data_IF_289078446081
#
_entry.id   IF_289078446081
#
_cell.length_a   1.000
_cell.length_b   1.000
_cell.length_c   1.000
_cell.angle_alpha   90.00
_cell.angle_beta   90.00
_cell.angle_gamma   90.00
#
_symmetry.space_group_name_H-M   'P 1'
#
loop_
_entity.id
_entity.type
_entity.pdbx_description
1 polymer ?
#
# COMPACT_ATOMS: atom_id res chain seq x y z
N UNK A 1 -32.70 -8.54 16.16
CA UNK A 1 -32.96 -8.24 14.60
C UNK A 1 -32.05 -8.58 14.13
N UNK A 2 -31.57 -9.05 12.89
CA UNK A 2 -30.62 -9.60 11.68
C UNK A 2 -30.30 -8.23 11.67
N UNK A 3 -28.56 -7.98 11.66
CA UNK A 3 -27.80 -7.30 11.37
C UNK A 3 -28.26 -6.48 9.49
N UNK A 4 -28.27 -5.43 9.51
CA UNK A 4 -28.10 -5.01 7.98
C UNK A 4 -26.86 -5.56 7.36
N UNK A 5 -26.75 -6.35 6.14
CA UNK A 5 -25.48 -7.26 5.50
C UNK A 5 -25.04 -6.02 5.01
N UNK A 6 -23.50 -6.01 5.33
CA UNK A 6 -22.53 -4.58 4.65
C UNK A 6 -21.85 -5.35 3.27
N UNK A 7 -21.89 -4.77 2.29
CA UNK A 7 -20.77 -5.10 1.31
C UNK A 7 -19.72 -3.84 1.13
N UNK A 8 -18.40 -4.01 0.74
CA UNK A 8 -17.81 -2.84 0.44
C UNK A 8 -17.03 -3.39 -0.63
N UNK A 9 -16.91 -2.14 -1.51
CA UNK A 9 -16.14 -2.43 -3.22
C UNK A 9 -14.49 -1.37 -2.88
N UNK A 10 -13.66 -2.11 -3.50
CA UNK A 10 -12.46 -1.72 -3.92
C UNK A 10 -12.26 -2.28 -6.03
N UNK A 11 -12.03 -0.94 -6.23
CA UNK A 11 -11.76 -1.24 -7.36
C UNK A 11 -10.97 -0.52 -8.69
N UNK A 12 -9.89 -0.70 -9.51
CA UNK A 12 -9.64 0.00 -10.26
C UNK A 12 -10.57 0.50 -12.14
N UNK A 13 -11.84 0.28 -11.59
CA UNK A 13 -12.66 0.49 -12.89
C UNK A 13 -12.71 2.23 -13.62
N UNK A 14 -12.38 3.12 -11.95
CA UNK A 14 -12.79 4.48 -12.03
C UNK A 14 -13.93 4.95 -11.69
N UNK A 15 -14.44 5.76 -12.08
CA UNK A 15 -15.85 6.80 -11.94
C UNK A 15 -16.38 7.13 -12.90
N UNK A 16 -15.85 6.92 -14.02
CA UNK A 16 -16.29 7.83 -15.52
C UNK A 16 -16.82 7.52 -15.97
N UNK A 17 -17.32 6.07 -16.34
CA UNK A 17 -18.48 5.51 -16.45
C UNK A 17 -19.63 5.02 -15.82
N UNK A 18 -20.15 4.02 -16.34
CA UNK A 18 -21.33 3.02 -15.71
C UNK A 18 -20.61 1.97 -14.77
N UNK A 19 -19.40 1.49 -14.65
CA UNK A 19 -19.03 -0.26 -14.21
C UNK A 19 -19.37 -0.18 -12.90
N UNK A 20 -18.89 1.00 -11.82
CA UNK A 20 -19.80 1.37 -10.59
C UNK A 20 -20.99 1.13 -10.19
N UNK A 21 -21.91 1.77 -10.89
CA UNK A 21 -23.22 1.61 -11.23
C UNK A 21 -23.70 0.06 -11.57
N UNK A 22 -23.19 -0.16 -12.14
CA UNK A 22 -23.56 -2.10 -12.90
C UNK A 22 -23.07 -2.64 -11.49
N UNK A 23 -21.97 -2.64 -10.66
CA UNK A 23 -22.03 -3.25 -9.93
C UNK A 23 -22.99 -2.75 -8.41
N UNK A 24 -23.21 -1.65 -7.92
CA UNK A 24 -24.23 -1.64 -7.23
C UNK A 24 -25.78 -2.00 -7.58
N UNK A 25 -25.94 -1.97 -8.82
CA UNK A 25 -27.56 -2.61 -9.33
C UNK A 25 -27.41 -3.93 -9.19
N UNK A 26 -26.21 -4.84 -9.62
CA UNK A 26 -26.40 -6.50 -9.47
C UNK A 26 -26.71 -6.61 -7.76
N UNK A 27 -25.52 -6.21 -7.49
CA UNK A 27 -25.98 -6.02 -5.71
C UNK A 27 -27.68 -5.42 -5.28
N UNK A 28 -27.60 -4.82 -5.42
CA UNK A 28 -28.91 -4.43 -5.48
C UNK A 28 -30.33 -5.50 -5.89
N UNK A 29 -29.61 -5.69 -7.18
CA UNK A 29 -30.72 -7.13 -7.50
C UNK A 29 -30.66 -8.42 -6.82
N UNK A 30 -29.42 -8.95 -6.11
CA UNK A 30 -28.96 -10.05 -5.38
C UNK A 30 -29.36 -9.81 -4.12
N UNK A 31 -29.12 -8.88 -3.37
CA UNK A 31 -29.32 -8.86 -1.80
C UNK A 31 -29.99 -7.24 -1.14
N UNK A 32 -31.24 -6.90 -2.05
CA UNK A 32 -31.92 -6.01 -1.69
C UNK A 32 -31.23 -5.11 -0.33
N UNK A 33 -31.67 -5.86 0.94
CA UNK A 33 -31.20 -5.27 2.06
C UNK A 33 -29.82 -5.11 2.34
N UNK A 34 -28.89 -5.10 1.10
CA UNK A 34 -27.28 -4.86 1.53
C UNK A 34 -27.14 -3.79 1.44
N UNK A 35 -26.37 -2.79 2.30
CA UNK A 35 -25.89 -1.50 2.27
C UNK A 35 -24.51 -1.50 1.49
N UNK A 36 -24.18 -0.81 0.54
CA UNK A 36 -23.03 -0.83 0.17
C UNK A 36 -21.91 0.44 0.75
N UNK A 37 -20.88 0.34 0.92
CA UNK A 37 -19.68 1.21 1.18
C UNK A 37 -18.74 1.36 -0.34
N UNK A 38 -18.14 2.37 -0.86
CA UNK A 38 -17.26 1.96 -1.81
C UNK A 38 -16.29 2.68 -1.40
N UNK A 39 -15.22 1.94 -0.92
CA UNK A 39 -13.54 2.04 -0.22
C UNK A 39 -12.93 2.97 -1.57
N UNK A 40 -12.74 2.88 -2.80
CA UNK A 40 -12.48 3.31 -3.47
C UNK A 40 -13.08 2.86 -5.15
N UNK A 41 -12.99 3.15 -5.99
CA UNK A 41 -12.57 2.38 -7.46
C UNK A 41 -11.36 3.37 -8.17
N UNK A 42 -10.96 4.13 -7.81
CA UNK A 42 -9.33 5.22 -8.24
C UNK A 42 -8.08 3.84 -7.81
N UNK A 43 -8.12 2.75 -7.71
CA UNK A 43 -7.38 1.99 -7.70
C UNK A 43 -6.37 2.32 -8.63
N UNK A 44 -5.02 2.46 -9.48
CA UNK A 44 -4.21 2.65 -10.79
C UNK A 44 -4.74 1.53 -11.45
N UNK A 45 -4.80 1.64 -12.71
CA UNK A 45 -5.57 0.66 -13.54
C UNK A 45 -4.41 -0.46 -13.33
N UNK A 46 -4.73 -1.96 -13.11
CA UNK A 46 -3.93 -3.53 -13.14
C UNK A 46 -2.97 -3.30 -11.86
N UNK A 47 -2.49 -2.49 -11.01
CA UNK A 47 -2.06 -2.56 -9.58
C UNK A 47 -3.02 -3.19 -8.34
N UNK A 48 -2.93 -4.29 -8.47
CA UNK A 48 -3.32 -5.08 -7.69
C UNK A 48 -2.69 -4.77 -6.23
N UNK A 49 -1.05 -4.71 -6.30
CA UNK A 49 -0.18 -4.33 -4.50
C UNK A 49 -1.33 -3.00 -4.19
N UNK A 50 -1.32 -2.22 -5.02
CA UNK A 50 -1.85 -0.91 -4.54
C UNK A 50 -3.33 -1.59 -4.10
N UNK A 51 -4.05 -1.87 -4.68
CA UNK A 51 -5.36 -2.57 -4.48
C UNK A 51 -5.42 -3.19 -3.30
N UNK A 52 -4.45 -4.02 -2.85
CA UNK A 52 -4.81 -4.64 -1.70
C UNK A 52 -3.87 -3.99 -0.15
N UNK A 53 -3.10 -2.96 -0.65
CA UNK A 53 -2.57 -2.12 0.40
C UNK A 53 -3.84 -1.02 1.00
N UNK A 54 -5.03 -0.85 -0.14
CA UNK A 54 -5.61 -0.03 0.36
C UNK A 54 -6.97 -0.61 1.07
N UNK A 55 -6.95 -2.08 0.42
CA UNK A 55 -7.97 -3.18 1.28
C UNK A 55 -7.27 -3.42 2.84
N UNK A 56 -5.78 -3.48 3.15
CA UNK A 56 -5.32 -3.75 4.57
C UNK A 56 -6.02 -2.71 5.22
N UNK A 57 -5.39 -1.54 4.57
CA UNK A 57 -5.74 -0.15 5.20
C UNK A 57 -7.19 0.48 6.16
N UNK A 58 -8.00 -0.20 4.92
CA UNK A 58 -9.71 0.20 5.26
C UNK A 58 -10.45 -0.91 6.11
N UNK A 59 -10.35 -1.69 5.70
CA UNK A 59 -11.10 -2.93 6.10
C UNK A 59 -11.22 -3.05 7.21
N UNK A 60 -10.10 -2.96 8.32
CA UNK A 60 -10.55 -3.11 9.98
C UNK A 60 -11.42 -2.06 10.79
N UNK A 61 -11.80 -0.77 9.65
CA UNK A 61 -12.25 0.06 9.94
C UNK A 61 -13.77 0.31 9.91
N UNK A 62 -14.39 -0.81 8.82
CA UNK A 62 -15.41 -0.93 8.12
C UNK A 62 -16.28 -2.11 8.76
N UNK A 63 -17.90 -1.68 8.62
CA UNK A 63 -18.31 -3.08 9.73
C UNK A 63 -18.13 -4.74 8.93
N UNK A 64 -18.50 -5.27 10.08
CA UNK A 64 -18.35 -6.76 9.56
C UNK A 64 -19.78 -7.09 8.55
N UNK A 65 -19.03 -7.45 6.91
CA UNK A 65 -19.76 -7.53 6.18
C UNK A 65 -18.83 -8.09 4.96
N UNK A 66 -19.33 -8.55 3.72
CA UNK A 66 -18.53 -8.65 2.54
C UNK A 66 -17.92 -7.66 2.17
N UNK A 67 -16.25 -7.93 2.10
CA UNK A 67 -15.38 -6.88 1.50
C UNK A 67 -14.71 -7.66 0.39
N UNK A 68 -15.16 -6.94 -0.86
CA UNK A 68 -15.33 -7.41 -2.24
C UNK A 68 -14.14 -6.33 -3.14
N UNK A 69 -13.03 -6.98 -3.35
CA UNK A 69 -11.93 -6.44 -4.57
C UNK A 69 -11.96 -7.03 -5.50
N UNK A 70 -11.48 -5.95 -6.50
CA UNK A 70 -11.48 -6.30 -8.09
C UNK A 70 -10.58 -5.43 -8.49
N UNK A 71 -9.18 -6.30 -8.52
CA UNK A 71 -8.25 -5.27 -9.42
C UNK A 71 -7.50 -6.57 -10.16
N UNK A 72 -8.10 -6.48 -11.38
CA UNK A 72 -7.47 -7.80 -12.36
C UNK A 72 -6.75 -7.72 -13.42
N UNK A 73 -5.63 -7.51 -13.62
CA UNK A 73 -5.24 -7.60 -15.77
C UNK A 73 -5.55 -9.05 -15.74
N UNK A 74 -5.99 -9.79 -15.08
CA UNK A 74 -6.37 -11.26 -16.35
C UNK A 74 -8.16 -11.34 -16.02
N UNK A 75 -8.49 -10.35 -16.52
CA UNK A 75 -10.00 -10.23 -16.48
C UNK A 75 -10.23 -10.53 -17.97
N UNK A 76 -11.45 -11.90 -17.67
CA UNK A 76 -11.97 -12.48 -18.98
C UNK A 76 -10.92 -13.97 -19.39
N UNK A 77 -9.64 -13.88 -18.75
CA UNK A 77 -9.25 -15.63 -18.52
C UNK A 77 -10.04 -16.20 -17.74
N UNK A 78 -8.91 -17.99 -17.56
CA UNK A 78 -9.35 -18.80 -16.69
C UNK A 78 -9.19 -18.69 -15.40
N UNK A 79 -8.63 -17.46 -15.08
CA UNK A 79 -8.48 -16.86 -13.15
C UNK A 79 -9.71 -17.12 -12.57
N UNK A 80 -9.48 -18.12 -11.87
CA UNK A 80 -10.72 -17.95 -10.66
C UNK A 80 -10.81 -17.04 -9.69
N UNK A 81 -12.15 -16.17 -9.49
CA UNK A 81 -12.39 -15.50 -8.42
C UNK A 81 -12.02 -16.14 -6.92
N UNK A 82 -11.77 -15.68 -6.03
CA UNK A 82 -11.48 -16.30 -4.57
C UNK A 82 -12.31 -15.80 -3.70
N UNK A 83 -12.86 -16.90 -3.22
CA UNK A 83 -13.72 -15.85 -1.85
C UNK A 83 -13.03 -17.06 -0.68
N UNK A 84 -12.99 -16.21 0.84
CA UNK A 84 -12.27 -16.62 1.56
C UNK A 84 -13.37 -15.94 3.17
N UNK A 85 -13.67 -16.73 3.60
CA UNK A 85 -14.71 -17.38 5.12
C UNK A 85 -13.17 -17.16 5.89
N UNK A 86 -13.19 -16.08 6.97
CA UNK A 86 -12.44 -15.59 7.90
C UNK A 86 -12.84 -15.38 9.16
N UNK A 87 -12.71 -15.50 10.61
CA UNK A 87 -13.69 -15.50 11.51
C UNK A 87 -13.51 -14.36 12.28
N UNK A 88 -13.18 -13.27 11.38
CA UNK A 88 -12.62 -12.15 11.89
C UNK A 88 -12.36 -10.91 10.85
N UNK A 89 -12.70 -11.50 9.50
CA UNK A 89 -12.09 -10.93 8.10
C UNK A 89 -10.60 -10.66 7.65
N UNK A 90 -9.97 -11.46 6.83
CA UNK A 90 -8.89 -11.07 5.86
C UNK A 90 -8.02 -12.24 5.53
N UNK A 91 -8.03 -11.90 3.81
CA UNK A 91 -6.95 -12.72 3.48
C UNK A 91 -5.24 -12.02 3.54
N UNK A 92 -4.53 -13.09 4.19
CA UNK A 92 -3.33 -12.66 4.52
C UNK A 92 -2.33 -12.89 3.16
N UNK A 93 -1.80 -11.50 2.56
CA UNK A 93 -0.61 -11.47 1.41
C UNK A 93 0.56 -12.26 2.15
N UNK A 94 1.11 -13.14 0.96
CA UNK A 94 2.70 -13.24 1.98
C UNK A 94 3.30 -12.38 2.26
N UNK A 95 4.08 -12.59 3.71
CA UNK A 95 4.36 -11.50 4.36
C UNK A 95 6.08 -11.10 3.33
N UNK A 96 5.41 -9.31 3.65
CA UNK A 96 6.64 -8.68 2.93
C UNK A 96 8.13 -8.94 3.28
N UNK A 97 8.89 -9.40 2.77
CA UNK A 97 10.66 -9.29 3.15
C UNK A 97 11.17 -7.81 3.99
N UNK A 98 11.72 -8.60 4.99
CA UNK A 98 11.99 -7.46 5.81
C UNK A 98 13.44 -8.33 6.45
N UNK A 99 14.53 -7.86 6.48
CA UNK A 99 16.21 -7.98 7.30
C UNK A 99 16.77 -6.85 7.89
N UNK A 100 16.78 -7.14 9.11
CA UNK A 100 17.86 -6.18 9.62
C UNK A 100 19.36 -7.32 10.20
N UNK A 101 20.48 -6.19 10.46
CA UNK A 101 21.18 -6.58 11.12
C UNK A 101 22.11 -5.01 12.18
N UNK A 102 23.42 -5.16 12.34
CA UNK A 102 23.98 -4.08 12.59
C UNK A 102 23.95 -2.82 12.16
N UNK A 103 24.23 -2.25 10.64
CA UNK A 103 24.06 -1.16 10.15
C UNK A 103 23.00 -0.53 9.80
N UNK A 104 21.81 -1.68 9.38
CA UNK A 104 20.44 -1.18 9.12
C UNK A 104 19.46 -2.48 9.27
N UNK A 105 18.42 -1.98 8.06
CA UNK A 105 17.71 -3.06 7.43
C UNK A 105 17.74 -3.15 6.03
N UNK A 106 16.73 -4.24 5.90
CA UNK A 106 16.97 -4.56 3.85
C UNK A 106 15.20 -4.69 4.03
N UNK A 107 13.73 -3.79 3.36
CA UNK A 107 12.89 -4.12 3.40
C UNK A 107 11.84 -4.27 2.15
N UNK A 108 10.78 -4.42 1.59
CA UNK A 108 10.48 -4.27 0.59
C UNK A 108 9.63 -3.19 0.45
N UNK A 109 9.74 -2.69 -0.65
CA UNK A 109 8.78 -1.72 -1.15
C UNK A 109 7.37 -2.19 -0.66
N UNK A 110 6.26 -1.83 -0.42
CA UNK A 110 5.12 -1.74 0.16
C UNK A 110 4.55 -1.11 -1.30
N UNK A 111 4.05 0.19 -1.58
CA UNK A 111 3.76 0.85 -2.32
C UNK A 111 4.74 2.51 -3.23
N UNK A 112 4.24 3.24 -3.85
CA UNK A 112 4.70 4.09 -4.04
C UNK A 112 3.11 4.97 -4.03
N UNK A 113 3.25 6.32 -3.55
CA UNK A 113 2.35 6.67 -3.45
C UNK A 113 2.13 7.86 -4.60
N UNK A 114 0.95 8.95 -5.12
CA UNK A 114 1.00 9.71 -6.12
C UNK A 114 2.09 10.62 -6.00
N UNK A 115 2.73 11.02 -4.67
CA UNK A 115 3.50 12.00 -4.42
C UNK A 115 4.67 11.27 -4.93
N UNK A 116 5.14 10.54 -5.37
CA UNK A 116 6.43 8.88 -5.79
C UNK A 116 7.20 8.77 -4.75
N UNK A 117 6.39 8.99 -3.21
CA UNK A 117 7.21 8.73 -1.96
C UNK A 117 7.05 6.81 -1.97
N UNK A 118 7.69 6.71 -1.49
CA UNK A 118 8.53 5.15 -1.62
C UNK A 118 8.23 4.72 0.01
N UNK A 119 6.96 3.83 0.50
CA UNK A 119 6.90 3.22 1.23
C UNK A 119 7.42 1.59 1.88
N UNK A 120 8.02 1.44 2.63
CA UNK A 120 8.63 -0.15 3.28
C UNK A 120 8.09 -0.45 3.57
N UNK A 121 8.10 -1.96 3.65
CA UNK A 121 7.62 -2.86 5.27
C UNK A 121 7.99 -3.11 6.16
N UNK A 122 8.89 -1.83 6.32
CA UNK A 122 9.46 -1.52 7.67
C UNK A 122 8.88 -0.49 8.70
N UNK A 123 8.34 -1.39 10.18
CA UNK A 123 8.09 -0.47 10.78
C UNK A 123 8.94 0.79 11.58
N UNK A 124 7.92 1.74 12.19
CA UNK A 124 9.14 2.49 13.23
C UNK A 124 10.57 2.07 13.80
N UNK A 125 10.56 1.32 14.96
CA UNK A 125 11.56 0.47 15.84
C UNK A 125 12.45 0.00 14.90
N UNK A 126 12.89 0.08 13.48
CA UNK A 126 13.95 -0.02 12.49
C UNK A 126 14.58 1.01 11.96
N UNK A 127 13.66 2.12 11.99
CA UNK A 127 14.36 3.18 11.77
C UNK A 127 14.82 4.63 12.89
N UNK A 128 14.17 4.01 13.93
CA UNK A 128 14.42 4.71 14.97
C UNK A 128 16.08 5.00 15.75
N UNK A 129 16.64 3.08 15.93
CA UNK A 129 18.06 3.83 16.50
C UNK A 129 19.09 4.13 15.26
N UNK A 130 18.74 4.65 14.22
CA UNK A 130 19.54 4.44 13.04
C UNK A 130 19.53 6.38 13.09
N UNK A 131 21.29 6.75 12.68
CA UNK A 131 21.86 7.83 13.09
C UNK A 131 20.58 8.91 12.02
N UNK A 132 21.30 10.20 12.13
CA UNK A 132 20.60 11.46 11.50
C UNK A 132 21.01 11.67 9.78
N UNK A 133 22.08 10.51 9.90
CA UNK A 133 22.39 10.43 8.18
C UNK A 133 22.29 9.01 7.43
N UNK A 134 21.62 8.79 6.60
CA UNK A 134 21.28 7.58 6.36
C UNK A 134 21.73 7.50 4.60
N UNK A 135 21.88 6.06 3.97
CA UNK A 135 22.15 5.65 3.16
C UNK A 135 20.60 4.81 2.91
N UNK A 136 20.26 4.64 1.47
CA UNK A 136 19.28 4.26 1.29
C UNK A 136 19.43 3.72 -0.28
N UNK A 137 19.46 2.89 -0.54
CA UNK A 137 19.70 2.13 -2.19
C UNK A 137 19.21 0.23 -2.19
N UNK A 138 19.61 -0.25 -2.98
CA UNK A 138 19.49 -1.76 -3.75
C UNK A 138 20.20 -2.40 -2.56
N UNK A 139 19.82 -3.72 -1.95
CA UNK A 139 21.06 -4.73 -1.54
C UNK A 139 21.96 -4.93 -2.10
N UNK A 140 22.72 -4.79 -1.10
CA UNK A 140 24.50 -5.33 -1.68
C UNK A 140 25.08 -4.18 -2.13
N UNK A 141 26.19 -4.70 -3.01
CA UNK A 141 27.45 -3.36 -3.49
C UNK A 141 26.57 -2.89 -4.95
N UNK A 142 25.98 -1.42 -4.70
CA UNK A 142 25.52 -0.90 -5.35
C UNK A 142 25.24 1.11 -4.87
N UNK A 143 25.12 1.58 -6.01
CA UNK A 143 25.00 2.95 -5.47
C UNK A 143 23.73 3.81 -4.41
N UNK A 144 23.88 3.83 -3.12
CA UNK A 144 23.16 4.19 -2.48
C UNK A 144 22.63 5.90 -2.32
N UNK A 145 21.92 6.42 -2.45
CA UNK A 145 21.82 7.88 -1.67
C UNK A 145 21.69 8.34 -0.59
N UNK A 146 22.22 9.52 -0.31
CA UNK A 146 22.33 10.35 1.37
C UNK A 146 21.25 10.89 1.37
N UNK A 147 20.12 10.24 2.49
CA UNK A 147 19.17 10.81 2.89
C UNK A 147 19.26 11.29 4.57
N UNK A 148 18.29 11.92 4.72
CA UNK A 148 18.30 12.17 5.92
C UNK A 148 16.88 11.51 7.08
N UNK A 149 17.71 10.87 8.22
CA UNK A 149 16.60 10.73 9.08
C UNK A 149 15.90 11.76 9.47
N UNK A 150 14.45 11.70 9.50
CA UNK A 150 13.71 12.81 9.86
C UNK A 150 12.04 12.54 10.15
N UNK A 151 11.23 13.71 10.17
CA UNK A 151 9.73 13.37 10.67
C UNK A 151 9.14 14.03 9.52
N UNK A 152 9.89 14.92 8.58
CA UNK A 152 8.65 15.60 7.90
C UNK A 152 9.90 15.71 6.40
N UNK A 153 9.03 15.74 5.41
CA UNK A 153 9.27 16.65 4.12
C UNK A 153 10.45 17.12 4.43
N UNK A 154 10.82 18.76 5.36
CA UNK A 154 11.40 19.79 5.34
C UNK A 154 12.58 19.76 6.54
N UNK A 155 12.86 18.31 6.78
CA UNK A 155 14.04 18.10 7.61
C UNK A 155 15.19 17.60 6.55
N UNK A 156 14.83 17.35 5.42
CA UNK A 156 16.22 17.09 4.52
C UNK A 156 15.43 19.18 3.30
N UNK A 157 16.80 19.73 3.09
CA UNK A 157 16.87 20.47 1.65
C UNK A 157 16.29 19.75 0.59
N UNK A 158 15.66 21.29 0.01
CA UNK A 158 15.27 21.03 -1.27
C UNK A 158 16.03 19.73 -2.18
N UNK A 159 14.98 19.19 -2.75
CA UNK A 159 15.88 17.64 -3.41
C UNK A 159 16.29 16.71 -2.68
N UNK A 160 16.49 17.14 -1.61
CA UNK A 160 16.89 15.97 -0.59
C UNK A 160 16.09 15.14 -0.07
N UNK A 161 16.70 13.38 0.50
CA UNK A 161 16.12 12.50 0.48
C UNK A 161 15.70 13.19 2.06
N UNK A 162 14.40 12.08 2.38
CA UNK A 162 14.21 11.69 4.11
C UNK A 162 13.83 10.69 4.05
N UNK A 163 14.15 9.76 4.79
CA UNK A 163 13.58 8.60 5.68
C UNK A 163 13.03 9.06 6.77
N UNK A 164 11.99 8.59 6.75
CA UNK A 164 10.67 9.51 8.09
C UNK A 164 9.46 7.79 8.55
N UNK A 165 8.76 8.42 9.66
CA UNK A 165 7.92 6.85 9.99
C UNK A 165 6.82 8.10 9.33
N UNK A 166 5.69 7.67 8.50
CA UNK A 166 4.51 7.61 8.50
C UNK A 166 2.96 7.50 8.80
N UNK A 167 1.80 7.88 8.88
CA UNK A 167 1.00 8.06 9.59
C UNK A 167 0.09 6.48 9.75
N UNK A 168 0.95 5.72 8.71
CA UNK A 168 0.84 4.03 9.20
C UNK A 168 1.85 3.59 10.01
N UNK A 169 2.91 4.16 10.22
CA UNK A 169 3.63 3.85 11.54
C UNK A 169 4.90 3.01 10.86
N UNK A 170 4.86 2.95 9.20
CA UNK A 170 5.49 2.27 8.64
C UNK A 170 6.57 3.46 8.10
N UNK A 171 8.24 2.68 7.90
CA UNK A 171 9.39 3.75 7.13
C UNK A 171 8.63 4.00 5.56
N UNK A 172 9.09 5.23 5.46
CA UNK A 172 8.44 5.75 4.04
C UNK A 172 9.88 6.44 3.66
N UNK A 173 10.08 6.52 2.56
CA UNK A 173 11.40 7.56 1.43
C UNK A 173 10.92 8.81 0.70
N UNK A 174 10.79 9.78 1.30
CA UNK A 174 10.45 10.57 0.29
C UNK A 174 11.60 11.94 -0.17
N UNK A 175 11.24 12.97 -1.23
CA UNK A 175 12.23 13.70 -1.28
C UNK A 175 11.80 14.75 -1.30
N UNK A 176 12.30 15.49 -0.75
CA UNK A 176 11.61 17.21 -0.38
C UNK A 176 11.56 17.94 -1.86
N UNK A 177 10.39 18.11 -2.16
CA UNK A 177 10.15 18.67 -3.48
C UNK A 177 10.47 17.60 -4.79
N UNK A 178 10.10 16.46 -4.73
CA UNK A 178 10.48 15.86 -5.34
C UNK A 178 9.75 14.10 -5.52
N UNK A 179 10.14 13.52 -6.54
CA UNK A 179 9.78 11.63 -6.41
C UNK A 179 11.07 10.99 -6.14
N UNK A 180 10.41 10.40 -4.77
CA UNK A 180 11.72 9.33 -3.88
C UNK A 180 11.73 8.11 -4.77
N UNK A 181 10.80 7.34 -5.60
CA UNK A 181 10.48 6.70 -6.74
C UNK A 181 11.78 6.34 -7.56
N UNK A 182 11.45 7.71 -8.44
CA UNK A 182 12.62 8.10 -9.87
C UNK A 182 13.78 8.14 -9.48
N UNK A 183 14.14 8.74 -8.21
CA UNK A 183 15.71 8.82 -7.21
C UNK A 183 16.29 7.65 -7.00
N UNK A 184 15.19 6.49 -6.55
CA UNK A 184 15.95 5.65 -6.06
C UNK A 184 15.61 4.25 -7.37
N UNK A 185 14.97 4.80 -7.88
CA UNK A 185 14.66 3.43 -8.97
C UNK A 185 14.07 2.55 -9.17
N UNK A 186 12.77 2.81 -7.95
CA UNK A 186 12.36 2.03 -6.83
C UNK A 186 10.58 1.85 -7.51
N UNK A 187 10.18 0.23 -7.48
CA UNK A 187 9.10 -0.26 -7.57
C UNK A 187 8.71 -0.72 -6.52
N UNK A 188 7.11 -1.20 -6.57
CA UNK A 188 6.31 -1.95 -5.52
C UNK A 188 6.90 -3.44 -5.46
N UNK A 189 7.19 -4.14 -4.59
CA UNK A 189 8.53 -5.24 -4.95
C UNK A 189 9.52 -5.42 -4.18
N UNK A 190 10.75 -4.30 -4.88
CA UNK A 190 11.19 -4.00 -5.01
C UNK A 190 12.16 -4.20 -3.10
N UNK A 191 13.47 -4.39 -3.31
CA UNK A 191 13.79 -4.57 -1.62
C UNK A 191 15.05 -2.67 -1.93
N UNK A 192 14.85 -2.28 -1.13
CA UNK A 192 15.90 -1.38 -0.22
C UNK A 192 16.24 -1.80 1.19
N UNK A 193 17.45 -1.02 0.79
CA UNK A 193 18.49 -0.55 1.96
C UNK A 193 18.44 0.24 2.76
N UNK A 194 18.07 0.26 4.05
CA UNK A 194 18.44 1.34 4.73
C UNK A 194 19.06 1.21 5.98
N UNK A 195 20.57 2.28 5.74
CA UNK A 195 21.66 1.65 7.43
C UNK A 195 22.26 3.56 7.24
N UNK A 196 22.90 3.19 8.63
CA UNK A 196 23.48 4.45 9.43
C UNK A 196 25.17 4.16 9.40
#
# INVERSE_FOLDING_TARGET
MSAVPWISLTTDYGLTDGFVAACHGVVARIAPAARVIDVTHLVPPADVRRGAAVLAQTVPYLPVGVHVAVVDPGVGTARRGVALATPGGLVRLPTPTVTRDAEGFTAEVLTVDHFGNVQLAAPAELLDPLPATLRVGPPGPGPALVAVHGRTFGDAPAGGLVAYVDSAGLVAVAVNGGRAADRLAASPGDLLRVSG
#
